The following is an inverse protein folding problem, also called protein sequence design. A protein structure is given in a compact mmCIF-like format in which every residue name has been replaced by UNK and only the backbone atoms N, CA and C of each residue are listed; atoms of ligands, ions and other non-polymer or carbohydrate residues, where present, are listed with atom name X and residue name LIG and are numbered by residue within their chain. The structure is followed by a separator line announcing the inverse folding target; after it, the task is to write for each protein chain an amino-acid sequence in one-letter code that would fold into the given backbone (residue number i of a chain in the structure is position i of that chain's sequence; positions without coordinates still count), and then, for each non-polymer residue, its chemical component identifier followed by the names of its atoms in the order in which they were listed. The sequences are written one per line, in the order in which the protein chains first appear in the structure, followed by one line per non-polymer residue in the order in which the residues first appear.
data_IF_545091308503
#
_entry.id   IF_545091308503
#
_cell.length_a   1.000
_cell.length_b   1.000
_cell.length_c   1.000
_cell.angle_alpha   90.00
_cell.angle_beta   90.00
_cell.angle_gamma   90.00
#
_symmetry.space_group_name_H-M   'P 1'
#
loop_
_entity.id
_entity.type
_entity.pdbx_description
1 polymer ?
#
# COMPACT_ATOMS: atom_id res chain seq x y z
N UNK A 1 2.40 -10.53 -12.05
CA UNK A 1 1.16 -10.34 -11.43
C UNK A 1 1.74 -8.59 -9.94
N UNK A 2 0.44 -7.71 -9.90
CA UNK A 2 1.04 -6.85 -9.26
C UNK A 2 -0.06 -6.58 -8.09
N UNK A 3 0.55 -5.96 -7.22
CA UNK A 3 -0.55 -5.65 -5.63
C UNK A 3 -0.21 -4.54 -5.19
N UNK A 4 -1.62 -3.86 -4.41
CA UNK A 4 -1.60 -3.22 -3.72
C UNK A 4 -1.98 -3.09 -2.63
N UNK A 5 -1.44 -2.38 -1.60
CA UNK A 5 -1.88 -2.42 -0.13
C UNK A 5 -2.83 -1.83 0.47
N UNK A 6 -3.37 -2.45 1.40
CA UNK A 6 -4.77 -2.42 1.86
C UNK A 6 -4.71 -2.74 3.37
N UNK A 7 -5.05 -2.28 4.21
CA UNK A 7 -5.59 -2.35 5.73
C UNK A 7 -6.35 -3.79 5.84
N UNK A 8 -6.45 -3.98 7.11
CA UNK A 8 -6.79 -5.44 7.36
C UNK A 8 -7.67 -5.35 7.98
N UNK A 9 -9.04 -4.33 8.57
CA UNK A 9 -9.83 -4.01 8.94
C UNK A 9 -11.06 -4.65 7.92
N UNK A 10 -12.19 -4.21 8.71
CA UNK A 10 -13.32 -4.83 7.78
C UNK A 10 -14.03 -4.14 6.30
N UNK A 11 -14.11 -2.72 6.58
CA UNK A 11 -14.14 -2.02 5.04
C UNK A 11 -12.24 -1.34 4.65
N UNK A 12 -11.64 -2.39 3.38
CA UNK A 12 -10.55 -2.07 3.53
C UNK A 12 -10.29 -0.47 2.90
N UNK A 13 -9.27 -0.21 3.23
CA UNK A 13 -8.40 1.04 2.92
C UNK A 13 -6.60 1.04 2.51
N UNK A 14 -6.82 2.29 0.88
CA UNK A 14 -5.87 1.66 0.19
C UNK A 14 -4.58 2.58 0.90
N UNK A 15 -3.16 2.28 0.67
CA UNK A 15 -2.21 2.99 1.00
C UNK A 15 -1.84 4.14 0.26
N UNK A 16 -1.28 5.49 -0.52
CA UNK A 16 -1.25 6.13 -1.17
C UNK A 16 -0.10 6.88 -0.10
N UNK A 17 0.72 6.60 -1.11
CA UNK A 17 2.47 7.12 -0.84
C UNK A 17 3.10 7.12 -2.34
N UNK A 18 4.39 7.96 -1.91
CA UNK A 18 5.31 7.77 -3.55
C UNK A 18 6.39 7.12 -3.14
N UNK A 19 6.32 6.24 -3.95
CA UNK A 19 7.12 4.94 -4.10
C UNK A 19 8.90 5.26 -3.82
N UNK A 20 9.42 6.60 -3.81
CA UNK A 20 10.29 6.74 -4.07
C UNK A 20 11.07 7.58 -3.04
N UNK A 21 9.89 8.15 -1.76
CA UNK A 21 10.13 8.53 -1.35
C UNK A 21 9.28 7.75 0.13
N UNK A 22 9.21 6.78 0.22
CA UNK A 22 7.80 6.09 1.28
C UNK A 22 8.88 5.95 2.40
N UNK A 23 8.11 6.21 3.60
CA UNK A 23 8.83 6.49 4.73
C UNK A 23 7.17 6.10 5.81
N UNK A 24 7.80 5.52 7.03
CA UNK A 24 6.33 5.60 8.16
C UNK A 24 5.74 7.14 7.89
N UNK A 25 5.66 8.18 7.80
CA UNK A 25 5.31 9.75 8.10
C UNK A 25 4.64 9.72 6.52
N UNK A 26 5.00 8.80 5.24
CA UNK A 26 4.78 9.91 4.21
C UNK A 26 3.52 8.73 3.19
N UNK A 27 2.25 8.40 4.07
CA UNK A 27 1.57 7.65 3.14
C UNK A 27 -0.26 8.33 3.88
N UNK A 28 -0.96 8.50 3.05
CA UNK A 28 -2.49 8.62 3.69
C UNK A 28 -3.16 7.42 3.26
N UNK A 29 -4.40 7.53 3.80
CA UNK A 29 -5.12 6.54 3.29
C UNK A 29 -6.60 6.72 2.37
N UNK A 30 -7.12 5.89 1.27
CA UNK A 30 -8.02 6.56 0.60
C UNK A 30 -9.10 5.21 0.68
N UNK A 31 -10.01 5.48 0.71
CA UNK A 31 -11.35 4.79 1.12
C UNK A 31 -11.92 4.29 -0.68
N UNK A 32 -11.53 4.74 -1.59
CA UNK A 32 -11.57 4.19 -3.25
C UNK A 32 -10.80 4.05 -3.59
N UNK A 33 -10.31 2.54 -4.42
CA UNK A 33 -9.12 2.21 -5.46
C UNK A 33 -9.01 2.75 -6.24
N UNK A 34 -8.22 3.82 -6.56
CA UNK A 34 -7.77 4.52 -7.17
C UNK A 34 -6.40 4.84 -7.87
N UNK A 35 -6.11 3.72 -9.10
CA UNK A 35 -4.82 3.05 -9.72
C UNK A 35 -3.87 3.84 -10.05
N UNK A 36 -4.58 5.35 -10.25
CA UNK A 36 -3.55 6.64 -10.73
C UNK A 36 -2.51 7.32 -9.42
N UNK A 37 -3.18 6.95 -8.26
CA UNK A 37 -2.56 7.52 -7.12
C UNK A 37 -2.05 6.26 -5.81
N UNK A 38 -2.92 5.23 -6.23
CA UNK A 38 -2.22 3.49 -5.10
C UNK A 38 -1.22 3.09 -6.10
N UNK A 39 -0.05 2.97 -5.67
CA UNK A 39 0.87 2.57 -5.78
C UNK A 39 1.00 0.77 -5.91
N UNK A 40 1.31 0.34 -7.16
CA UNK A 40 1.07 -1.15 -7.15
C UNK A 40 2.22 -1.81 -8.09
N UNK A 41 3.09 -2.80 -7.38
CA UNK A 41 4.13 -3.71 -7.86
C UNK A 41 4.18 -4.82 -7.25
N UNK A 42 5.14 -5.47 -7.78
CA UNK A 42 4.72 -7.12 -7.64
C UNK A 42 5.37 -7.33 -6.18
N UNK A 43 4.93 -8.61 -5.06
CA UNK A 43 4.97 -8.97 -4.01
C UNK A 43 6.03 -8.32 -3.05
N UNK A 44 7.59 -8.92 -3.84
CA UNK A 44 8.32 -7.93 -3.19
C UNK A 44 8.34 -6.70 -2.90
N UNK A 45 8.31 -6.05 -3.90
CA UNK A 45 8.60 -4.75 -3.87
C UNK A 45 7.11 -3.90 -3.15
N UNK A 46 5.82 -4.46 -3.24
CA UNK A 46 4.99 -4.44 -1.78
C UNK A 46 4.90 -4.42 -0.65
N UNK A 47 6.18 -5.50 -0.30
CA UNK A 47 6.53 -6.19 0.89
C UNK A 47 7.49 -4.96 1.04
N UNK A 48 8.50 -4.69 0.52
CA UNK A 48 9.41 -3.45 0.76
C UNK A 48 8.66 -2.03 1.41
N UNK A 49 7.26 -1.76 0.74
CA UNK A 49 7.18 -0.11 1.12
C UNK A 49 6.00 -0.62 2.16
N UNK A 50 6.16 -1.66 2.95
CA UNK A 50 5.01 -1.53 3.90
C UNK A 50 5.98 -1.81 4.97
N UNK A 51 7.26 -2.46 5.14
CA UNK A 51 8.34 -2.64 5.73
C UNK A 51 8.92 -0.70 6.20
N UNK A 52 9.07 -0.15 4.87
CA UNK A 52 9.15 1.46 4.74
C UNK A 52 8.47 2.50 5.85
N UNK A 53 7.24 1.51 5.59
CA UNK A 53 6.01 2.39 5.85
C UNK A 53 5.97 2.51 7.55
N UNK A 54 6.33 1.14 7.82
CA UNK A 54 6.60 0.92 9.14
C UNK A 54 5.07 0.20 9.88
N UNK A 55 4.61 -1.07 8.58
CA UNK A 55 3.26 -1.40 8.76
C UNK A 55 3.37 -2.54 9.45
N UNK A 56 3.11 -2.84 10.92
CA UNK A 56 2.94 -4.26 11.12
C UNK A 56 2.03 -5.46 10.84
N UNK A 57 1.04 -4.79 9.93
CA UNK A 57 -0.05 -5.66 9.26
C UNK A 57 -0.50 -5.00 8.43
N UNK A 58 -0.71 -6.02 6.92
CA UNK A 58 -1.38 -5.55 5.70
C UNK A 58 -1.37 -6.61 4.83
N UNK A 59 -2.78 -6.13 3.72
CA UNK A 59 -3.11 -7.69 3.08
C UNK A 59 -2.43 -6.82 1.30
N UNK A 60 -2.38 -8.00 0.79
CA UNK A 60 -2.42 -7.67 -0.38
C UNK A 60 -3.51 -8.08 -1.65
N UNK A 61 -3.58 -7.19 -2.06
CA UNK A 61 -4.95 -7.26 -3.21
C UNK A 61 -4.20 -7.43 -4.37
N UNK A 62 -4.53 -8.65 -5.21
CA UNK A 62 -4.31 -8.80 -6.08
C UNK A 62 -4.87 -8.11 -7.18
N UNK A 63 -4.26 -7.68 -8.84
CA UNK A 63 -4.86 -7.48 -9.47
C UNK A 63 -4.62 -7.97 -10.78
#
# INVERSE_FOLDING_TARGET
MRYVLATTERVVRWYVFDPKTVSSTTYSLSEVLDLNIVPAADKTTAKFWAQEMGLKTWRYVRF
#
